data_IF_598378311391
#
_entry.id   IF_598378311391
#
_cell.length_a   1.000
_cell.length_b   1.000
_cell.length_c   1.000
_cell.angle_alpha   90.00
_cell.angle_beta   90.00
_cell.angle_gamma   90.00
#
_symmetry.space_group_name_H-M   'P 1'
#
loop_
_entity.id
_entity.type
_entity.pdbx_description
1 polymer ?
#
# COMPACT_ATOMS: atom_id res chain seq x y z
N UNK A 1 35.19 33.02 -77.68
CA UNK A 1 33.93 32.16 -78.04
C UNK A 1 33.38 31.07 -76.72
N UNK A 2 32.13 32.36 -76.24
CA UNK A 2 30.44 31.60 -76.81
C UNK A 2 30.84 29.99 -75.92
N UNK A 3 29.69 29.57 -75.00
CA UNK A 3 28.59 30.38 -74.84
C UNK A 3 27.61 29.67 -73.48
N UNK A 4 27.31 30.62 -72.78
CA UNK A 4 25.58 30.74 -72.25
C UNK A 4 25.22 29.63 -71.74
N UNK A 5 24.53 30.08 -70.39
CA UNK A 5 23.22 30.16 -69.70
C UNK A 5 21.79 29.19 -69.76
N UNK A 6 21.91 28.61 -68.46
CA UNK A 6 20.47 28.52 -67.45
C UNK A 6 19.80 27.71 -68.23
N UNK A 7 19.03 26.90 -67.15
CA UNK A 7 18.25 27.62 -66.35
C UNK A 7 17.95 26.72 -65.26
N UNK A 8 17.35 27.20 -63.33
CA UNK A 8 17.07 26.56 -62.71
C UNK A 8 15.96 26.18 -62.49
N UNK A 9 15.17 25.29 -61.62
CA UNK A 9 14.05 24.73 -61.10
C UNK A 9 13.66 26.09 -60.24
N UNK A 10 12.19 26.61 -60.93
CA UNK A 10 11.23 26.97 -60.48
C UNK A 10 11.03 26.61 -58.85
N UNK A 11 10.17 27.07 -58.29
CA UNK A 11 9.56 27.55 -56.92
C UNK A 11 7.85 26.98 -57.26
N UNK A 12 7.70 26.11 -56.66
CA UNK A 12 6.29 26.23 -56.04
C UNK A 12 6.11 25.53 -55.00
N UNK A 13 4.76 26.21 -54.30
CA UNK A 13 4.68 27.26 -52.86
C UNK A 13 4.26 26.00 -51.85
N UNK A 14 5.23 26.04 -50.70
CA UNK A 14 3.96 25.75 -49.54
C UNK A 14 3.11 24.56 -49.22
N UNK A 15 3.04 23.44 -49.73
CA UNK A 15 1.60 22.60 -48.75
C UNK A 15 2.18 22.70 -47.62
N UNK A 16 1.97 23.47 -47.01
CA UNK A 16 1.41 23.51 -45.91
C UNK A 16 -0.18 22.64 -44.90
N UNK A 17 0.38 21.65 -44.99
CA UNK A 17 -0.82 20.61 -44.68
C UNK A 17 -0.88 20.64 -43.09
N UNK A 18 -1.79 21.75 -42.67
CA UNK A 18 -1.96 22.00 -41.67
C UNK A 18 -2.79 21.14 -40.94
N UNK A 19 -2.69 19.70 -40.71
CA UNK A 19 -3.60 18.60 -40.27
C UNK A 19 -3.49 18.98 -38.76
N UNK A 20 -4.07 19.69 -38.53
CA UNK A 20 -5.02 20.19 -37.12
C UNK A 20 -5.69 18.65 -36.56
N UNK A 21 -4.90 18.09 -35.98
CA UNK A 21 -5.78 17.11 -35.12
C UNK A 21 -6.79 17.86 -34.08
N UNK A 22 -7.84 17.48 -34.84
CA UNK A 22 -8.62 17.74 -33.92
C UNK A 22 -9.25 16.40 -33.53
N UNK A 23 -8.59 16.11 -32.34
CA UNK A 23 -9.10 14.53 -31.75
C UNK A 23 -10.68 14.94 -31.45
N UNK A 24 -11.34 14.84 -32.34
CA UNK A 24 -12.28 14.15 -32.32
C UNK A 24 -12.95 13.23 -31.16
N UNK A 25 -13.53 14.04 -29.63
CA UNK A 25 -13.70 12.67 -29.10
C UNK A 25 -15.25 12.42 -29.33
N UNK A 26 -14.58 10.93 -30.18
CA UNK A 26 -15.47 9.99 -30.64
C UNK A 26 -16.25 9.45 -29.43
N UNK A 27 -17.30 9.82 -28.94
CA UNK A 27 -18.41 9.29 -28.02
C UNK A 27 -18.25 7.51 -28.28
N UNK A 28 -18.11 7.08 -26.84
CA UNK A 28 -17.80 5.37 -27.09
C UNK A 28 -19.07 5.00 -27.30
N UNK A 29 -18.98 3.78 -28.39
CA UNK A 29 -20.40 3.41 -29.00
C UNK A 29 -21.13 2.74 -27.51
N UNK A 30 -22.81 2.86 -27.55
CA UNK A 30 -23.20 2.16 -26.68
C UNK A 30 -22.94 0.59 -26.04
N UNK A 31 -22.57 -0.14 -27.23
CA UNK A 31 -21.79 -1.40 -27.21
C UNK A 31 -20.01 -1.45 -26.25
N UNK A 32 -19.34 -0.34 -26.37
CA UNK A 32 -18.34 -0.42 -25.88
C UNK A 32 -18.47 -0.24 -24.47
N UNK A 33 -19.32 0.79 -24.29
CA UNK A 33 -19.77 0.96 -22.58
C UNK A 33 -20.70 0.29 -22.16
N UNK A 34 -21.73 -1.00 -22.70
CA UNK A 34 -22.05 -2.29 -22.51
C UNK A 34 -21.30 -3.13 -21.90
N UNK A 35 -19.86 -3.42 -22.98
CA UNK A 35 -18.85 -4.53 -23.18
C UNK A 35 -17.99 -3.73 -21.75
N UNK A 36 -17.65 -2.56 -22.04
CA UNK A 36 -16.87 -2.10 -20.27
C UNK A 36 -17.74 -2.46 -19.05
N UNK A 37 -19.16 -1.96 -18.87
CA UNK A 37 -19.89 -2.22 -17.98
C UNK A 37 -19.90 -3.94 -17.61
N UNK A 38 -19.66 -5.00 -18.72
CA UNK A 38 -20.04 -6.24 -18.36
C UNK A 38 -18.62 -7.27 -18.18
N UNK A 39 -17.38 -6.05 -18.28
CA UNK A 39 -16.27 -6.44 -17.47
C UNK A 39 -16.01 -5.56 -16.80
N UNK A 40 -16.55 -4.85 -16.41
CA UNK A 40 -16.67 -4.03 -14.66
C UNK A 40 -17.50 -5.55 -13.74
N UNK A 41 -18.41 -5.62 -14.53
CA UNK A 41 -19.37 -6.52 -13.48
C UNK A 41 -18.71 -7.56 -13.48
N UNK A 42 -18.12 -8.60 -14.17
CA UNK A 42 -17.33 -9.88 -13.92
C UNK A 42 -16.21 -9.55 -12.40
N UNK A 43 -15.64 -8.84 -12.74
CA UNK A 43 -14.41 -8.44 -11.58
C UNK A 43 -15.17 -7.80 -10.17
N UNK A 44 -16.53 -7.09 -10.36
CA UNK A 44 -17.27 -7.18 -9.29
C UNK A 44 -18.59 -8.15 -8.52
N UNK A 45 -18.12 -9.08 -8.74
CA UNK A 45 -19.08 -10.05 -8.51
C UNK A 45 -20.08 -10.17 -7.96
N UNK A 46 -21.36 -10.97 -8.43
CA UNK A 46 -22.51 -10.83 -8.09
C UNK A 46 -22.47 -10.88 -6.15
N UNK A 47 -23.53 -9.91 -5.79
CA UNK A 47 -23.53 -9.39 -4.39
C UNK A 47 -23.86 -11.13 -3.70
N UNK A 48 -24.27 -11.93 -4.10
CA UNK A 48 -24.24 -13.17 -3.75
C UNK A 48 -22.30 -13.87 -3.93
N UNK A 49 -22.03 -14.13 -4.27
CA UNK A 49 -21.29 -14.92 -4.26
C UNK A 49 -19.84 -13.58 -3.39
N UNK A 50 -20.08 -11.83 -3.23
CA UNK A 50 -19.15 -11.37 -2.24
C UNK A 50 -19.78 -11.87 -0.71
N UNK A 51 -20.77 -12.36 -0.54
CA UNK A 51 -21.45 -12.65 0.82
C UNK A 51 -20.85 -14.10 0.87
N UNK A 52 -20.98 -15.39 -0.05
CA UNK A 52 -19.70 -16.37 0.17
C UNK A 52 -18.52 -16.08 0.83
N UNK A 53 -17.86 -15.29 -0.33
CA UNK A 53 -16.38 -14.91 0.27
C UNK A 53 -16.46 -14.46 1.79
N UNK A 54 -16.74 -13.66 2.13
CA UNK A 54 -16.51 -12.83 3.28
C UNK A 54 -16.88 -14.01 4.28
N UNK A 55 -18.20 -15.07 4.21
CA UNK A 55 -18.57 -16.07 5.20
C UNK A 55 -17.21 -17.35 4.79
N UNK A 56 -16.61 -17.57 3.90
CA UNK A 56 -15.30 -18.20 3.38
C UNK A 56 -14.24 -17.84 3.98
N UNK A 57 -13.91 -16.85 4.02
CA UNK A 57 -12.96 -15.74 4.74
C UNK A 57 -12.70 -16.05 6.29
N UNK A 58 -14.22 -15.85 6.88
CA UNK A 58 -14.53 -15.46 8.41
C UNK A 58 -14.37 -17.19 9.18
N UNK A 59 -14.71 -18.37 7.93
CA UNK A 59 -14.55 -19.39 8.81
C UNK A 59 -13.50 -20.24 8.59
N UNK A 60 -12.27 -19.84 7.33
CA UNK A 60 -10.79 -19.66 7.70
C UNK A 60 -9.90 -19.25 8.89
N UNK A 61 -10.26 -17.84 8.79
CA UNK A 61 -9.72 -17.37 10.10
C UNK A 61 -10.67 -17.95 11.51
N UNK A 62 -11.11 -18.25 11.84
CA UNK A 62 -12.20 -18.61 12.57
C UNK A 62 -11.66 -20.26 13.37
N UNK A 63 -11.52 -21.09 11.85
CA UNK A 63 -10.95 -22.56 12.13
C UNK A 63 -9.37 -22.28 12.34
N UNK A 64 -8.57 -21.83 11.79
CA UNK A 64 -7.41 -21.33 12.34
C UNK A 64 -7.15 -21.22 13.58
N UNK A 65 -7.84 -20.25 14.17
CA UNK A 65 -7.77 -19.47 15.62
C UNK A 65 -8.38 -20.82 16.33
N UNK A 66 -8.95 -21.52 16.29
CA UNK A 66 -9.23 -22.72 16.78
C UNK A 66 -8.67 -23.65 16.84
N UNK A 67 -7.61 -23.96 15.51
CA UNK A 67 -6.88 -24.64 16.08
C UNK A 67 -5.08 -24.42 16.08
N UNK A 68 -4.93 -23.07 16.16
CA UNK A 68 -3.63 -22.92 16.22
C UNK A 68 -3.77 -22.09 17.55
N UNK A 69 -4.73 -21.31 18.18
CA UNK A 69 -4.64 -20.47 19.05
C UNK A 69 -5.15 -19.43 18.96
N UNK A 70 -5.31 -18.26 19.59
CA UNK A 70 -5.30 -16.97 19.96
C UNK A 70 -4.20 -15.97 19.42
N UNK A 71 -3.17 -16.36 19.85
CA UNK A 71 -1.47 -15.88 19.55
C UNK A 71 -1.57 -15.56 18.17
N UNK A 72 -1.66 -16.88 17.48
CA UNK A 72 -1.60 -16.91 15.98
C UNK A 72 -2.60 -15.89 15.27
N UNK A 73 -3.53 -15.77 15.49
CA UNK A 73 -5.03 -15.14 14.89
C UNK A 73 -4.12 -13.38 15.20
N UNK A 74 -3.34 -12.81 16.37
CA UNK A 74 -2.96 -11.81 17.12
C UNK A 74 -2.01 -11.44 15.91
N UNK A 75 -1.03 -12.63 15.69
CA UNK A 75 0.28 -12.32 15.16
C UNK A 75 -0.10 -11.89 13.72
N UNK A 76 -0.75 -13.29 13.02
CA UNK A 76 -1.31 -12.64 11.97
C UNK A 76 -2.21 -11.03 11.47
N UNK A 77 -2.95 -10.87 12.54
CA UNK A 77 -3.63 -9.68 12.19
C UNK A 77 -2.73 -8.36 12.43
N UNK A 78 -1.35 -8.86 13.39
CA UNK A 78 -0.51 -7.77 13.24
C UNK A 78 0.17 -7.45 12.41
N UNK A 79 0.48 -8.17 11.36
CA UNK A 79 1.10 -8.17 9.94
C UNK A 79 0.49 -7.90 9.24
N UNK A 80 -1.09 -8.27 8.75
CA UNK A 80 -1.81 -7.33 8.36
C UNK A 80 -1.66 -5.95 8.42
N UNK A 81 -2.36 -5.56 9.71
CA UNK A 81 -2.18 -4.33 10.24
C UNK A 81 -1.27 -3.63 9.68
N UNK A 82 -0.21 -3.96 10.07
CA UNK A 82 1.51 -3.67 10.07
C UNK A 82 1.61 -3.05 8.24
N UNK A 83 1.34 -4.32 7.18
CA UNK A 83 1.29 -3.57 5.93
C UNK A 83 0.31 -3.02 5.75
N UNK A 84 -1.18 -2.82 6.15
CA UNK A 84 -1.91 -1.76 5.86
C UNK A 84 -0.85 -0.29 6.01
N UNK A 85 -0.70 0.07 7.54
CA UNK A 85 0.11 1.37 7.48
C UNK A 85 1.40 1.18 7.08
N UNK A 86 1.88 0.47 6.37
CA UNK A 86 2.94 0.91 5.74
C UNK A 86 2.61 1.76 4.29
N UNK A 87 1.54 0.77 3.67
CA UNK A 87 0.57 1.12 2.47
C UNK A 87 0.10 2.55 2.56
N UNK A 88 -0.40 3.00 3.97
CA UNK A 88 -0.87 4.04 4.85
C UNK A 88 -0.11 5.67 4.39
N UNK A 89 1.59 5.00 4.50
CA UNK A 89 2.61 5.94 4.54
C UNK A 89 2.57 6.48 3.35
N UNK A 90 2.86 5.49 2.04
CA UNK A 90 3.14 5.92 1.06
C UNK A 90 1.79 6.81 0.48
N UNK A 91 0.47 6.16 0.97
CA UNK A 91 -0.90 6.77 0.25
C UNK A 91 -0.88 8.66 1.16
N UNK A 92 -0.37 8.22 2.11
CA UNK A 92 -0.33 9.86 2.80
C UNK A 92 1.14 10.59 2.30
N UNK A 93 2.06 10.31 1.87
CA UNK A 93 2.73 10.81 1.20
C UNK A 93 2.56 11.63 -0.70
N UNK A 94 1.98 10.72 -0.93
CA UNK A 94 1.60 10.82 -2.08
C UNK A 94 0.33 11.82 -2.24
N UNK A 95 -0.79 11.97 -1.64
CA UNK A 95 -1.64 13.13 -1.53
C UNK A 95 -1.21 14.50 -1.23
N UNK A 96 -0.24 14.41 -0.10
CA UNK A 96 0.86 15.44 0.11
C UNK A 96 1.21 16.29 -0.79
N UNK A 97 1.74 15.18 -1.51
CA UNK A 97 2.47 15.70 -2.90
C UNK A 97 2.04 16.07 -3.88
N UNK A 98 0.75 16.19 -3.93
CA UNK A 98 -0.29 16.38 -4.84
C UNK A 98 -0.31 15.62 -5.94
N UNK A 99 -0.07 14.19 -5.72
CA UNK A 99 -0.14 12.87 -6.75
C UNK A 99 -1.19 12.84 -6.60
N UNK A 100 -2.11 12.35 -8.03
CA UNK A 100 -3.59 11.14 -7.62
C UNK A 100 -2.95 9.80 -7.82
N UNK A 101 -4.09 9.64 -6.54
CA UNK A 101 -4.32 8.27 -5.86
C UNK A 101 -5.41 7.40 -6.17
N UNK A 102 -5.80 6.80 -7.42
CA UNK A 102 -7.19 5.90 -7.45
C UNK A 102 -7.57 4.77 -6.77
N UNK A 103 -6.92 4.58 -6.23
CA UNK A 103 -7.00 3.37 -5.51
C UNK A 103 -6.18 2.83 -3.90
N UNK A 104 -6.81 2.73 -3.25
CA UNK A 104 -6.39 2.08 -1.82
C UNK A 104 -6.98 0.81 -1.49
N UNK A 105 -6.41 -0.56 -1.69
CA UNK A 105 -6.49 -1.47 -1.03
C UNK A 105 -6.16 -2.58 0.05
N UNK A 106 -7.05 -3.34 0.48
CA UNK A 106 -5.95 -4.41 1.61
C UNK A 106 -6.83 -5.79 0.57
N UNK A 107 -5.67 -6.05 0.71
CA UNK A 107 -5.35 -7.96 -0.02
C UNK A 107 -5.71 -7.45 -1.19
N UNK A 108 -5.56 -8.98 -1.77
CA UNK A 108 -5.35 -9.11 -3.14
C UNK A 108 -6.68 -10.22 -3.88
N UNK A 109 -6.46 -10.64 -5.08
CA UNK A 109 -7.59 -11.23 -5.56
C UNK A 109 -8.72 -10.44 -5.88
N UNK A 110 -10.23 -11.35 -5.92
CA UNK A 110 -11.75 -10.66 -6.07
C UNK A 110 -11.61 -9.86 -4.99
N UNK A 111 -12.98 -8.88 -5.25
CA UNK A 111 -13.20 -7.67 -4.38
C UNK A 111 -14.18 -8.34 -3.60
N UNK A 112 -13.76 -8.15 -1.95
CA UNK A 112 -15.69 -8.05 -1.24
C UNK A 112 -16.10 -6.95 -1.13
N UNK A 113 -15.66 -5.99 -0.78
CA UNK A 113 -16.18 -4.27 -0.86
C UNK A 113 -15.35 -3.10 -1.31
N UNK A 114 -15.87 -2.73 -1.89
CA UNK A 114 -15.25 -1.13 -1.95
C UNK A 114 -15.93 -0.19 -2.23
N UNK A 115 -15.58 0.91 -1.79
CA UNK A 115 -16.35 2.41 -1.66
C UNK A 115 -15.51 3.59 -2.44
N UNK A 116 -15.76 4.26 -3.35
CA UNK A 116 -15.22 5.71 -3.60
C UNK A 116 -15.52 6.46 -2.74
N UNK A 117 -14.39 7.26 -2.43
CA UNK A 117 -14.92 8.64 -1.62
C UNK A 117 -13.82 9.71 -2.41
N UNK A 118 -14.07 10.95 -2.91
CA UNK A 118 -12.91 11.69 -3.56
C UNK A 118 -12.76 10.86 -4.80
N UNK A 119 -11.47 11.11 -5.00
CA UNK A 119 -11.04 10.62 -5.88
C UNK A 119 -10.84 9.15 -5.95
N UNK A 120 -10.28 8.53 -4.48
CA UNK A 120 -9.72 7.03 -4.38
C UNK A 120 -10.81 6.42 -4.27
N UNK A 121 -11.06 4.89 -4.93
CA UNK A 121 -11.37 4.09 -4.36
C UNK A 121 -10.77 2.95 -3.49
N UNK A 122 -11.58 2.95 -2.00
CA UNK A 122 -11.16 2.49 -1.18
C UNK A 122 -11.88 0.80 -1.08
N UNK A 123 -10.95 -0.56 -0.44
CA UNK A 123 -11.85 -1.44 -0.33
C UNK A 123 -10.83 -2.72 0.18
N UNK A 124 -11.62 -3.89 0.37
CA UNK A 124 -11.39 -5.18 0.91
C UNK A 124 -11.20 -5.99 -0.48
N UNK A 125 -10.12 -6.77 -0.49
CA UNK A 125 -10.15 -8.16 -1.27
C UNK A 125 -10.03 -9.35 -0.41
N UNK A 126 -10.34 -10.41 -1.14
CA UNK A 126 -10.55 -11.47 -0.55
C UNK A 126 -8.96 -12.09 0.71
N UNK A 127 -7.79 -12.16 -0.42
CA UNK A 127 -6.83 -12.42 0.71
C UNK A 127 -6.00 -11.54 1.04
N UNK A 128 -5.45 -11.60 1.95
CA UNK A 128 -5.23 -10.55 3.35
C UNK A 128 -4.07 -10.39 3.48
N UNK A 129 -3.02 -10.91 2.43
CA UNK A 129 -1.78 -11.14 2.09
C UNK A 129 -1.30 -9.91 1.34
N UNK A 130 -1.77 -8.42 1.76
CA UNK A 130 -1.30 -7.67 1.69
C UNK A 130 -1.96 -6.37 1.35
N UNK A 131 -0.93 -5.35 1.28
CA UNK A 131 -2.10 -4.02 0.69
C UNK A 131 -1.74 -2.81 -0.70
N UNK A 132 -2.40 -2.55 -0.97
CA UNK A 132 -1.09 -1.65 -2.27
C UNK A 132 -1.88 -0.37 -2.32
N UNK A 133 -1.25 0.28 -2.99
CA UNK A 133 -2.06 2.47 -3.63
C UNK A 133 -1.70 2.30 -4.46
N UNK A 134 -2.93 2.52 -5.23
CA UNK A 134 -2.51 3.06 -6.97
C UNK A 134 -2.17 4.56 -7.22
N UNK A 135 -1.27 5.05 -7.21
CA UNK A 135 -0.42 6.48 -7.87
C UNK A 135 -0.35 6.19 -9.26
N UNK A 136 -1.05 7.16 -10.12
CA UNK A 136 -0.98 7.37 -11.80
C UNK A 136 0.31 7.75 -12.15
N UNK A 137 0.92 7.27 -13.10
CA UNK A 137 2.26 7.40 -13.57
C UNK A 137 3.31 6.59 -13.01
N UNK A 138 3.04 5.89 -12.42
CA UNK A 138 4.19 5.36 -11.64
C UNK A 138 5.23 4.53 -12.73
N UNK A 139 4.65 3.95 -13.82
CA UNK A 139 5.17 3.41 -15.44
C UNK A 139 5.51 4.78 -16.30
N UNK A 140 6.74 4.96 -17.17
CA UNK A 140 6.38 5.79 -18.00
C UNK A 140 5.62 5.38 -19.21
N UNK A 141 5.35 4.47 -19.02
CA UNK A 141 4.33 3.66 -20.45
C UNK A 141 3.02 3.68 -19.80
N UNK A 142 2.32 3.91 -18.44
CA UNK A 142 1.36 4.02 -18.20
C UNK A 142 0.52 5.34 -18.72
N UNK A 143 -0.49 5.12 -19.91
CA UNK A 143 -0.98 6.37 -20.42
C UNK A 143 -2.10 6.79 -19.50
N UNK A 144 -1.81 8.21 -19.42
CA UNK A 144 -2.45 8.77 -18.57
C UNK A 144 -3.07 10.52 -19.46
N UNK A 145 -4.29 10.48 -18.98
CA UNK A 145 -5.04 11.98 -19.81
C UNK A 145 -3.95 13.22 -19.13
N UNK A 146 -4.04 13.55 -20.58
CA UNK A 146 -3.08 14.58 -20.57
C UNK A 146 -3.45 16.19 -19.42
N UNK A 147 -4.76 16.33 -19.08
CA UNK A 147 -5.19 16.90 -17.69
C UNK A 147 -4.67 16.56 -16.45
N UNK A 148 -4.63 15.13 -16.34
CA UNK A 148 -3.79 14.52 -15.16
C UNK A 148 -2.89 14.18 -14.94
N UNK A 149 -1.36 14.48 -15.88
CA UNK A 149 -0.52 14.14 -16.11
C UNK A 149 0.37 14.94 -15.04
N UNK A 150 0.04 16.54 -14.77
CA UNK A 150 0.81 17.41 -13.76
C UNK A 150 0.60 16.17 -12.23
N UNK A 151 -0.52 15.83 -12.43
CA UNK A 151 -0.27 15.18 -10.67
C UNK A 151 0.08 13.51 -10.80
N UNK A 152 0.25 13.02 -12.10
CA UNK A 152 1.41 11.80 -12.19
C UNK A 152 2.77 11.73 -11.20
N UNK A 153 3.10 10.81 -10.49
CA UNK A 153 4.62 10.59 -10.50
C UNK A 153 5.34 11.09 -10.97
N UNK A 154 5.51 10.22 -11.87
CA UNK A 154 6.50 11.27 -13.36
C UNK A 154 6.93 12.39 -13.04
N UNK A 155 5.44 13.19 -12.94
CA UNK A 155 5.98 14.72 -13.45
C UNK A 155 6.07 15.46 -11.42
N UNK A 156 6.29 14.45 -10.98
CA UNK A 156 7.12 15.17 -9.89
C UNK A 156 8.37 15.47 -9.54
N UNK A 157 8.41 16.42 -8.61
CA UNK A 157 9.97 16.30 -8.13
C UNK A 157 10.47 15.40 -7.50
N UNK A 158 11.92 15.45 -7.55
CA UNK A 158 12.66 14.19 -7.25
C UNK A 158 12.43 14.04 -5.81
N UNK A 159 12.49 14.99 -4.64
CA UNK A 159 12.05 14.89 -3.24
C UNK A 159 10.48 14.48 -2.84
N UNK A 160 9.76 15.08 -3.90
CA UNK A 160 8.58 14.26 -3.82
C UNK A 160 8.54 12.97 -3.82
N UNK A 161 9.25 12.56 -5.22
CA UNK A 161 8.98 11.09 -5.25
C UNK A 161 9.91 10.14 -4.44
N UNK A 162 11.34 10.16 -4.17
CA UNK A 162 11.79 9.84 -3.05
C UNK A 162 10.88 9.90 -1.87
N UNK A 163 10.71 10.71 -1.34
CA UNK A 163 9.45 10.92 -0.12
C UNK A 163 8.52 10.03 -0.32
N UNK A 164 7.82 9.38 -1.49
CA UNK A 164 7.00 8.85 -1.30
C UNK A 164 7.42 7.11 -1.13
N UNK A 165 8.53 7.12 -1.96
CA UNK A 165 9.32 5.50 -2.11
C UNK A 165 9.38 5.21 -0.39
N UNK A 166 10.47 6.63 0.45
CA UNK A 166 10.36 6.23 1.35
C UNK A 166 9.26 6.09 2.68
N UNK A 167 8.13 6.67 2.59
CA UNK A 167 7.08 6.85 3.21
C UNK A 167 6.74 5.67 3.84
N UNK A 168 6.63 4.58 3.27
CA UNK A 168 5.92 3.47 3.71
C UNK A 168 7.59 2.78 5.05
N UNK A 169 8.76 2.94 4.53
CA UNK A 169 9.38 2.34 5.73
C UNK A 169 9.69 3.33 6.49
N UNK A 170 9.51 4.70 6.42
CA UNK A 170 9.20 5.76 7.57
C UNK A 170 8.24 5.34 8.55
N UNK A 171 7.05 4.52 8.25
CA UNK A 171 5.89 4.60 8.99
C UNK A 171 6.62 3.13 10.09
N UNK A 172 7.43 1.90 9.65
CA UNK A 172 7.68 1.14 10.23
C UNK A 172 8.31 1.35 11.10
N UNK A 173 9.15 2.61 11.21
CA UNK A 173 9.79 3.12 12.16
C UNK A 173 9.25 4.25 12.88
N UNK A 174 8.17 4.81 12.88
CA UNK A 174 6.89 5.39 13.30
C UNK A 174 6.09 4.23 14.51
N UNK A 175 5.99 3.34 13.83
CA UNK A 175 4.84 1.90 14.44
C UNK A 175 5.90 1.89 15.76
N UNK A 176 7.37 1.13 15.13
CA UNK A 176 8.23 0.76 15.83
C UNK A 176 8.08 1.68 17.55
N UNK A 177 8.72 2.81 16.97
CA UNK A 177 8.78 4.26 18.11
C UNK A 177 7.60 3.91 18.87
N UNK A 178 6.39 3.95 18.64
CA UNK A 178 4.59 4.39 19.16
C UNK A 178 4.88 2.93 20.24
N UNK A 179 5.03 1.24 19.50
CA UNK A 179 4.54 0.24 20.11
C UNK A 179 6.00 0.37 21.46
N UNK A 180 7.34 0.72 21.18
CA UNK A 180 7.99 0.52 22.29
C UNK A 180 7.72 1.60 23.35
N UNK A 181 7.61 2.69 23.09
CA UNK A 181 6.76 4.18 23.92
C UNK A 181 5.78 3.71 24.62
N UNK A 182 4.61 2.76 24.30
CA UNK A 182 3.98 2.15 24.63
C UNK A 182 4.22 0.91 25.63
N UNK A 183 4.88 0.04 25.36
CA UNK A 183 5.24 -0.71 25.67
C UNK A 183 6.06 -0.25 27.63
N UNK A 184 7.29 0.89 27.09
CA UNK A 184 8.11 1.16 28.43
C UNK A 184 7.52 1.80 29.32
N UNK A 185 5.96 2.99 28.30
CA UNK A 185 5.59 4.15 29.39
C UNK A 185 4.32 3.32 30.74
N UNK A 186 3.86 2.05 29.85
CA UNK A 186 2.87 1.72 30.67
C UNK A 186 2.82 0.33 31.18
N UNK A 187 3.99 -0.55 30.41
CA UNK A 187 3.76 -2.16 30.50
C UNK A 187 5.14 -2.72 30.90
N UNK A 188 5.32 -2.77 32.43
CA UNK A 188 6.56 -3.14 32.97
C UNK A 188 6.49 -1.65 34.08
N UNK A 189 6.29 -2.10 35.09
CA UNK A 189 6.70 -1.03 36.65
C UNK A 189 8.19 -1.75 37.04
N UNK A 190 9.23 -0.70 37.31
CA UNK A 190 10.45 -1.04 38.19
C UNK A 190 9.62 -1.75 39.71
N UNK A 191 9.64 -3.40 39.77
CA UNK A 191 9.48 -3.66 41.23
C UNK A 191 10.98 -3.45 42.62
N UNK A 192 11.06 -1.93 42.26
CA UNK A 192 12.57 -1.40 42.77
C UNK A 192 12.39 -2.26 44.41
N UNK A 193 11.75 -2.17 44.88
CA UNK A 193 11.29 -2.55 46.03
C UNK A 193 11.85 -4.13 46.53
N UNK A 194 12.04 -5.26 45.43
CA UNK A 194 11.56 -6.40 45.90
C UNK A 194 13.03 -7.18 44.65
N UNK A 195 13.97 -7.35 45.40
CA UNK A 195 15.16 -8.37 44.98
C UNK A 195 14.72 -9.68 45.00
N UNK A 196 14.43 -10.23 44.17
CA UNK A 196 13.89 -11.56 44.09
C UNK A 196 15.06 -12.52 43.42
N UNK A 197 15.16 -13.60 44.01
CA UNK A 197 15.97 -14.44 42.98
C UNK A 197 14.99 -15.16 41.92
N UNK A 198 15.77 -14.73 40.67
CA UNK A 198 14.70 -15.40 39.53
C UNK A 198 14.91 -16.94 39.19
N UNK A 199 16.43 -16.78 38.59
CA UNK A 199 16.60 -18.14 37.92
C UNK A 199 18.05 -18.53 38.64
N UNK A 200 18.44 -19.49 38.89
CA UNK A 200 19.55 -20.15 39.56
C UNK A 200 20.46 -20.90 39.04
N UNK A 201 21.59 -21.01 38.74
CA UNK A 201 22.60 -21.67 37.67
C UNK A 201 22.70 -22.81 38.38
N UNK A 202 22.25 -23.73 37.50
CA UNK A 202 22.79 -25.37 38.31
C UNK A 202 23.87 -25.06 38.34
N UNK A 203 24.10 -26.31 39.78
CA UNK A 203 25.46 -26.49 40.69
C UNK A 203 26.20 -25.38 41.07
N UNK A 204 25.72 -24.03 40.99
CA UNK A 204 26.23 -23.04 41.00
C UNK A 204 26.52 -22.93 43.03
N UNK A 205 27.19 -21.63 42.70
CA UNK A 205 27.54 -21.71 44.63
C UNK A 205 26.42 -21.07 45.26
N UNK A 206 25.34 -20.02 44.47
CA UNK A 206 23.96 -19.47 44.84
C UNK A 206 23.32 -21.29 45.97
N UNK A 207 22.98 -21.99 44.51
CA UNK A 207 22.42 -22.86 44.88
C UNK A 207 23.04 -24.26 45.98
N UNK A 208 24.01 -23.97 45.83
CA UNK A 208 25.16 -24.72 46.97
C UNK A 208 24.88 -23.88 48.47
N UNK A 209 24.75 -22.87 48.12
CA UNK A 209 24.96 -22.24 49.63
C UNK A 209 23.12 -22.29 50.15
N UNK A 210 22.25 -22.70 49.58
CA UNK A 210 20.78 -23.14 49.80
C UNK A 210 19.84 -22.31 49.31
N UNK A 211 20.21 -21.12 48.92
CA UNK A 211 19.66 -19.48 47.92
C UNK A 211 18.54 -20.66 47.16
N UNK A 212 17.22 -20.08 46.86
CA UNK A 212 16.02 -20.62 45.97
C UNK A 212 15.46 -19.22 44.93
N UNK A 213 14.75 -19.80 44.32
CA UNK A 213 14.27 -19.38 43.22
C UNK A 213 13.00 -18.35 44.11
N UNK A 214 12.62 -16.84 44.06
CA UNK A 214 11.67 -17.01 45.20
C UNK A 214 12.15 -16.03 46.58
N UNK A 215 13.24 -16.25 46.68
CA UNK A 215 14.16 -15.44 47.72
C UNK A 215 14.15 -14.10 47.90
N UNK A 216 13.91 -13.53 49.16
CA UNK A 216 14.21 -12.23 48.66
C UNK A 216 15.11 -11.21 49.56
N UNK A 217 16.13 -10.78 48.79
CA UNK A 217 17.21 -10.23 49.12
C UNK A 217 17.42 -8.83 49.88
N UNK A 218 16.85 -9.27 51.02
CA UNK A 218 16.67 -7.99 52.31
C UNK A 218 18.22 -6.80 52.71
N UNK A 219 19.27 -7.20 52.33
CA UNK A 219 20.21 -6.24 52.48
C UNK A 219 21.77 -7.26 51.96
N UNK A 220 22.76 -6.75 52.10
CA UNK A 220 24.31 -7.42 51.65
C UNK A 220 25.32 -7.01 53.11
#
# INVERSE_FOLDING_TARGET
>A
MSDSTSPEPDGSPAETASQTGATVLVEPTEAEVQQERQDLAGVVGSPWSRGLRLVGLVAVVVLLGMRQGLSMLVVVAAIVIMIFLHELGHFIMARRAGMLVTEFFIGFGPRIFSFRRGETEYGLKVIPAGAYVKIIGMSNMEEVDPALESRTYRQKSCSQRVGVAVAGSTMHFLIAFVLLFIQFAFIGGPDGGRWQVGELTQGGAAQQAGVRTGDEVVGF
#
